data_IF_915975168912
#
_entry.id   IF_915975168912
#
_cell.length_a   1.000
_cell.length_b   1.000
_cell.length_c   1.000
_cell.angle_alpha   90.00
_cell.angle_beta   90.00
_cell.angle_gamma   90.00
#
_symmetry.space_group_name_H-M   'P 1'
#
loop_
_entity.id
_entity.type
_entity.pdbx_description
1 polymer ?
#
# COMPACT_ATOMS: atom_id res chain seq x y z
N UNK A 1 9.35 16.70 -15.69
CA UNK A 1 9.12 17.23 -14.61
C UNK A 1 7.52 16.50 -13.86
N UNK A 2 7.61 16.24 -12.46
CA UNK A 2 7.02 15.29 -11.77
C UNK A 2 5.29 15.24 -11.85
N UNK A 3 4.02 15.24 -12.11
CA UNK A 3 2.93 15.51 -11.84
C UNK A 3 2.30 15.67 -10.64
N UNK A 4 1.64 16.18 -10.09
CA UNK A 4 1.24 16.13 -8.67
C UNK A 4 0.94 14.83 -8.17
N UNK A 5 1.14 14.74 -6.95
CA UNK A 5 0.72 13.23 -6.24
C UNK A 5 -0.70 13.25 -6.13
N UNK A 6 -1.47 12.50 -6.86
CA UNK A 6 -2.73 12.32 -6.81
C UNK A 6 -3.47 11.47 -6.21
N UNK A 7 -2.40 10.00 -5.70
CA UNK A 7 -2.85 8.87 -5.09
C UNK A 7 -1.70 9.15 -4.02
N UNK A 8 -2.48 8.41 -2.47
CA UNK A 8 -1.99 7.69 -1.32
C UNK A 8 -2.04 6.54 -0.76
N UNK A 9 -1.65 6.01 -0.59
CA UNK A 9 -1.25 4.64 0.18
C UNK A 9 -0.39 3.93 0.58
N UNK A 10 -0.13 3.02 1.95
CA UNK A 10 1.02 2.27 2.68
C UNK A 10 1.36 1.08 1.54
N UNK A 11 2.44 1.05 1.78
CA UNK A 11 3.15 -0.93 1.91
C UNK A 11 3.25 -0.81 3.61
N UNK A 12 1.72 -1.61 3.79
CA UNK A 12 1.59 -2.27 5.10
C UNK A 12 2.45 -3.50 5.67
N UNK A 13 3.34 -3.76 5.74
CA UNK A 13 4.22 -4.84 6.44
C UNK A 13 3.74 -5.47 8.06
N UNK A 14 3.77 -6.48 7.88
CA UNK A 14 4.78 -7.27 9.22
C UNK A 14 5.83 -8.02 9.05
N UNK A 15 6.23 -7.72 10.72
CA UNK A 15 7.35 -8.35 10.73
C UNK A 15 7.51 -10.34 11.43
N UNK A 16 8.33 -10.99 10.30
CA UNK A 16 8.00 -12.68 11.12
C UNK A 16 9.85 -12.84 11.31
N UNK A 17 10.01 -14.47 11.92
CA UNK A 17 11.29 -14.28 12.19
C UNK A 17 11.62 -14.81 10.52
N UNK A 18 11.18 -14.97 9.45
CA UNK A 18 11.86 -15.20 8.23
C UNK A 18 12.05 -14.01 7.46
N UNK A 19 11.67 -12.29 7.98
CA UNK A 19 11.70 -11.45 7.50
C UNK A 19 10.57 -10.71 7.45
N UNK A 20 10.35 -9.86 6.56
CA UNK A 20 9.03 -8.72 6.92
C UNK A 20 8.05 -9.89 5.37
N UNK A 21 6.91 -9.31 5.82
CA UNK A 21 5.61 -9.52 4.86
C UNK A 21 4.57 -8.48 4.58
N UNK A 22 4.48 -8.33 3.25
CA UNK A 22 4.20 -7.33 2.89
C UNK A 22 2.23 -7.62 2.24
N UNK A 23 1.45 -6.82 2.42
CA UNK A 23 0.14 -6.85 1.92
C UNK A 23 -0.23 -6.56 1.09
N UNK A 24 -0.31 -7.68 -0.02
CA UNK A 24 -0.73 -6.94 -1.59
C UNK A 24 -2.60 -7.26 -1.31
N UNK A 25 -3.18 -6.59 -2.32
CA UNK A 25 -4.66 -6.42 -2.61
C UNK A 25 -4.56 -7.22 -3.67
N UNK A 26 -5.57 -8.19 -4.83
CA UNK A 26 -5.92 -8.32 -5.53
C UNK A 26 -7.28 -7.63 -6.06
N UNK A 27 -7.38 -6.99 -7.10
CA UNK A 27 -8.61 -6.64 -7.96
C UNK A 27 -8.33 -7.26 -9.37
N UNK A 28 -9.05 -7.98 -9.86
CA UNK A 28 -8.82 -8.96 -11.06
C UNK A 28 -7.57 -9.61 -11.54
N UNK A 29 -6.44 -9.16 -12.14
CA UNK A 29 -5.66 -10.04 -12.29
C UNK A 29 -4.09 -9.08 -11.80
N UNK A 30 -4.84 -7.78 -11.01
CA UNK A 30 -3.57 -6.83 -10.56
C UNK A 30 -3.63 -6.95 -9.37
N UNK A 31 -2.19 -7.05 -8.66
CA UNK A 31 -1.48 -6.88 -7.33
C UNK A 31 -1.49 -5.67 -7.07
N UNK A 32 -1.78 -5.46 -5.79
CA UNK A 32 -1.08 -3.87 -5.75
C UNK A 32 -1.06 -3.26 -4.36
N UNK A 33 -0.58 -2.06 -3.89
CA UNK A 33 -0.60 -1.99 -2.03
C UNK A 33 -2.13 -1.09 -2.24
N UNK A 34 -2.36 -1.03 -0.92
CA UNK A 34 -3.89 -0.68 -0.68
C UNK A 34 -3.30 1.22 -1.18
N UNK A 35 -4.30 1.73 -1.83
CA UNK A 35 -4.16 3.08 -1.71
C UNK A 35 -5.55 3.70 -2.25
N UNK A 36 -5.50 4.82 -2.60
CA UNK A 36 -6.60 5.85 -3.27
C UNK A 36 -6.03 7.12 -3.84
N UNK A 37 -7.12 7.92 -4.15
CA UNK A 37 -7.48 8.72 -4.82
C UNK A 37 -7.05 10.29 -3.49
N UNK A 38 -6.28 11.11 -3.58
CA UNK A 38 -6.43 12.26 -2.43
C UNK A 38 -7.39 13.11 -2.91
N UNK A 39 -8.35 13.00 -1.55
CA UNK A 39 -9.25 14.10 -1.99
C UNK A 39 -9.34 15.59 -1.54
N UNK A 40 -10.12 16.46 -1.85
CA UNK A 40 -9.68 17.82 -2.26
C UNK A 40 -9.60 18.15 -0.59
N UNK A 41 -8.45 18.99 -0.32
CA UNK A 41 -7.92 19.65 1.34
C UNK A 41 -7.43 18.47 2.14
N UNK A 42 -7.49 17.55 1.47
CA UNK A 42 -7.07 16.48 2.03
C UNK A 42 -5.48 16.17 2.05
N UNK A 43 -4.46 15.86 2.92
CA UNK A 43 -2.74 15.80 2.97
C UNK A 43 -2.83 14.12 2.75
N UNK A 44 -1.53 14.03 2.28
CA UNK A 44 -1.17 12.80 1.44
C UNK A 44 -1.53 11.58 2.26
N UNK A 45 -0.79 11.62 3.59
CA UNK A 45 -0.80 10.76 5.01
C UNK A 45 -2.27 10.68 4.99
N UNK A 46 -3.11 11.43 5.43
CA UNK A 46 -4.25 11.11 5.79
C UNK A 46 -5.09 10.85 4.80
N UNK A 47 -4.64 10.66 3.56
CA UNK A 47 -5.41 10.14 2.54
C UNK A 47 -4.75 8.23 2.54
N UNK A 48 -3.80 8.14 2.69
CA UNK A 48 -2.97 6.91 2.98
C UNK A 48 -3.69 5.94 4.01
N UNK A 49 -3.49 6.78 5.50
CA UNK A 49 -4.35 6.13 6.73
C UNK A 49 -6.18 5.81 5.87
N UNK A 50 -6.52 6.50 5.63
CA UNK A 50 -8.02 6.59 4.80
C UNK A 50 -8.48 5.28 3.94
N UNK A 51 -7.39 5.39 3.18
CA UNK A 51 -7.22 4.50 2.14
C UNK A 51 -7.14 2.70 2.38
N UNK A 52 -5.94 3.15 3.73
CA UNK A 52 -5.84 1.67 3.75
C UNK A 52 -7.06 1.08 4.99
N UNK A 53 -7.84 1.93 5.97
CA UNK A 53 -8.93 1.89 6.41
C UNK A 53 -9.70 1.16 5.78
N UNK A 54 -10.30 1.74 4.30
CA UNK A 54 -10.89 1.60 3.67
C UNK A 54 -10.89 0.02 2.94
N UNK A 55 -9.77 -0.12 2.36
CA UNK A 55 -9.53 -1.13 1.88
C UNK A 55 -9.08 -2.32 2.32
N UNK A 56 -8.36 -2.23 3.57
CA UNK A 56 -8.07 -3.76 4.48
C UNK A 56 -9.09 -3.75 5.52
N UNK A 57 -9.77 -2.42 6.35
CA UNK A 57 -10.34 -2.54 7.51
C UNK A 57 -9.09 -2.07 8.78
N UNK A 58 -7.92 -2.03 8.46
CA UNK A 58 -6.83 -1.84 9.18
C UNK A 58 -6.64 0.01 9.83
N UNK A 59 -6.93 -0.02 11.15
CA UNK A 59 -7.20 1.55 11.47
C UNK A 59 -6.22 1.54 12.63
N UNK A 60 -5.25 0.25 13.24
CA UNK A 60 -4.09 0.61 14.35
C UNK A 60 -3.15 0.20 13.44
N UNK A 61 -2.78 0.98 12.76
CA UNK A 61 -1.50 1.17 12.49
C UNK A 61 -0.22 1.90 12.78
N UNK A 62 0.90 1.24 13.19
CA UNK A 62 2.11 2.28 13.28
C UNK A 62 3.01 2.44 12.24
N UNK A 63 3.72 3.79 12.46
CA UNK A 63 4.31 4.28 11.36
C UNK A 63 5.13 4.54 11.85
N UNK A 64 6.63 3.37 11.95
CA UNK A 64 7.90 3.17 12.55
C UNK A 64 8.48 4.55 11.71
N UNK A 65 8.82 4.25 10.57
CA UNK A 65 9.75 5.35 10.23
C UNK A 65 9.03 6.73 9.59
N UNK A 66 8.04 7.21 10.49
CA UNK A 66 7.27 8.44 10.48
C UNK A 66 6.49 8.67 9.09
N UNK A 67 7.07 9.92 8.47
CA UNK A 67 6.23 10.07 7.53
C UNK A 67 7.34 10.13 5.67
N UNK A 68 8.08 9.08 6.12
CA UNK A 68 9.06 8.64 4.87
C UNK A 68 8.42 8.09 3.99
N UNK A 69 8.61 8.68 2.72
CA UNK A 69 7.56 7.63 1.37
C UNK A 69 8.63 7.76 0.69
N UNK A 70 7.87 6.81 -0.77
CA UNK A 70 8.51 6.54 -1.98
C UNK A 70 7.44 7.01 -2.79
N UNK A 71 7.67 7.92 -4.10
CA UNK A 71 6.76 7.86 -5.47
C UNK A 71 6.76 7.06 -6.18
N UNK A 72 5.81 6.75 -6.89
CA UNK A 72 5.94 6.47 -8.12
C UNK A 72 6.44 7.33 -9.18
N UNK A 73 7.50 6.67 -9.93
CA UNK A 73 6.92 7.72 -11.38
C UNK A 73 5.76 7.27 -12.56
N UNK A 74 5.50 8.97 -12.96
CA UNK A 74 4.24 9.15 -13.37
C UNK A 74 3.65 7.55 -14.01
N UNK A 75 2.65 7.49 -14.47
CA UNK A 75 1.46 6.23 -14.71
C UNK A 75 0.73 6.82 -15.22
N UNK A 76 -0.46 5.95 -16.18
CA UNK A 76 -2.34 6.42 -16.15
C UNK A 76 -2.42 7.62 -15.63
N UNK A 77 -2.19 8.24 -16.91
CA UNK A 77 -2.88 9.95 -16.84
C UNK A 77 -1.86 10.87 -15.81
N UNK A 78 -0.92 10.29 -15.98
CA UNK A 78 0.44 10.89 -15.51
C UNK A 78 -0.04 11.39 -13.98
N UNK A 79 -0.53 9.94 -13.54
CA UNK A 79 -0.89 10.00 -11.78
C UNK A 79 0.71 9.87 -11.42
N UNK A 80 0.92 10.46 -9.75
CA UNK A 80 2.06 9.83 -9.09
C UNK A 80 1.33 9.77 -7.70
N UNK A 81 1.44 7.97 -7.21
CA UNK A 81 0.78 6.96 -6.34
C UNK A 81 2.18 8.04 -5.02
N UNK A 82 1.86 8.01 -3.66
CA UNK A 82 2.95 8.31 -2.72
C UNK A 82 2.45 7.07 -1.45
N UNK A 83 3.71 6.62 -1.44
CA UNK A 83 3.66 5.06 -0.21
C UNK A 83 4.25 5.65 0.87
N UNK A 84 3.61 5.54 2.10
CA UNK A 84 4.07 5.23 3.40
C UNK A 84 4.77 3.52 3.85
N UNK A 85 5.60 3.64 4.62
CA UNK A 85 5.65 2.69 5.36
C UNK A 85 4.58 2.20 6.63
N UNK A 86 3.60 1.31 7.10
CA UNK A 86 3.02 1.06 8.01
C UNK A 86 3.24 -0.59 8.64
N UNK A 87 3.32 -0.71 10.08
CA UNK A 87 3.29 -1.59 10.04
C UNK A 87 2.10 -2.46 11.34
N UNK A 88 1.92 -3.56 10.93
CA UNK A 88 0.88 -4.62 11.80
C UNK A 88 1.12 -5.43 12.30
N UNK A 89 0.77 -6.31 13.49
CA UNK A 89 0.99 -7.51 14.19
C UNK A 89 -0.33 -8.42 13.37
N UNK A 90 -1.21 -7.68 12.91
CA UNK A 90 -2.63 -8.31 12.36
C UNK A 90 -2.46 -9.23 11.36
N UNK A 91 -2.86 -10.55 11.60
CA UNK A 91 -2.87 -11.34 10.32
C UNK A 91 -3.73 -11.53 9.08
N UNK A 92 -4.67 -11.79 10.01
CA UNK A 92 -6.25 -12.04 9.19
C UNK A 92 -6.57 -10.36 8.75
N UNK A 93 -6.95 -10.28 7.25
CA UNK A 93 -7.71 -9.42 6.84
C UNK A 93 -9.04 -9.67 5.92
N UNK A 94 -9.96 -9.08 6.78
CA UNK A 94 -11.51 -8.66 6.23
C UNK A 94 -11.49 -7.77 5.25
N UNK A 95 -11.69 -8.17 4.34
CA UNK A 95 -11.52 -7.05 3.24
C UNK A 95 -13.61 -6.34 3.54
N UNK A 96 -12.90 -4.91 3.52
CA UNK A 96 -14.38 -4.61 3.94
C UNK A 96 -15.01 -3.92 2.50
N UNK A 97 -16.81 -3.69 2.39
CA UNK A 97 -17.52 -3.89 1.45
C UNK A 97 -17.63 -2.03 1.22
N UNK A 98 -17.31 -2.14 -0.01
CA UNK A 98 -17.14 -1.08 -0.45
C UNK A 98 -18.40 -0.31 -1.11
N UNK A 99 -19.01 0.66 -0.02
CA UNK A 99 -20.74 1.12 -0.43
C UNK A 99 -21.09 1.47 -1.60
N UNK A 100 -19.91 2.32 -2.52
CA UNK A 100 -20.11 1.90 -4.20
C UNK A 100 -20.14 1.43 -4.26
N UNK A 101 -19.93 0.20 -4.34
CA UNK A 101 -19.89 -1.35 -5.19
C UNK A 101 -20.58 -2.47 -4.34
N UNK A 102 -20.90 -2.45 -3.26
CA UNK A 102 -21.64 -3.52 -2.70
C UNK A 102 -20.81 -4.29 -2.15
N UNK A 103 -19.94 -4.25 -2.32
CA UNK A 103 -18.67 -5.40 -2.57
C UNK A 103 -17.53 -5.07 -2.33
N UNK A 104 -16.77 -5.92 -1.72
CA UNK A 104 -15.10 -5.66 -1.16
C UNK A 104 -14.69 -5.11 -2.86
N UNK A 105 -13.77 -3.97 -2.64
CA UNK A 105 -13.10 -3.59 -3.84
C UNK A 105 -11.81 -4.76 -4.60
N UNK A 106 -11.52 -5.14 -3.82
CA UNK A 106 -10.52 -6.26 -4.16
C UNK A 106 -11.09 -7.74 -3.76
N UNK A 107 -10.65 -8.77 -4.71
CA UNK A 107 -11.05 -10.41 -4.60
C UNK A 107 -10.19 -10.69 -3.19
N UNK A 108 -9.05 -10.30 -2.89
CA UNK A 108 -8.40 -11.35 -1.72
C UNK A 108 -7.43 -10.65 -1.86
N UNK A 109 -6.44 -11.43 -0.68
CA UNK A 109 -5.11 -10.15 0.07
C UNK A 109 -4.57 -11.45 0.05
N UNK A 110 -2.74 -11.16 0.11
CA UNK A 110 -1.76 -11.56 0.47
C UNK A 110 -0.68 -11.55 1.45
N UNK A 111 -0.40 -11.87 2.51
CA UNK A 111 0.77 -11.24 3.23
C UNK A 111 2.57 -11.97 2.19
N UNK A 112 2.63 -11.20 1.45
CA UNK A 112 3.68 -11.93 0.35
C UNK A 112 5.37 -11.30 1.05
N UNK A 113 6.00 -12.46 0.76
CA UNK A 113 7.31 -12.17 1.09
C UNK A 113 8.14 -10.81 -0.25
N UNK A 114 9.18 -10.81 0.00
CA UNK A 114 10.03 -9.97 -0.91
C UNK A 114 10.15 -10.42 -2.65
N UNK A 115 10.09 -11.87 -2.83
CA UNK A 115 10.34 -12.51 -3.79
C UNK A 115 8.74 -12.85 -4.00
N UNK A 116 7.93 -12.94 -3.49
CA UNK A 116 6.83 -13.22 -4.04
C UNK A 116 5.67 -11.76 -4.60
N UNK A 117 6.42 -10.93 -3.19
CA UNK A 117 5.76 -9.51 -3.84
C UNK A 117 6.53 -9.01 -5.50
N UNK A 118 7.83 -8.95 -5.46
CA UNK A 118 7.90 -8.59 -6.82
C UNK A 118 7.86 -9.29 -7.82
N UNK A 119 7.56 -10.59 -7.71
CA UNK A 119 6.53 -11.49 -8.93
C UNK A 119 4.90 -10.83 -9.13
N UNK A 120 4.38 -10.44 -8.02
CA UNK A 120 3.22 -10.51 -8.21
C UNK A 120 2.70 -8.99 -8.81
N UNK A 121 3.02 -7.91 -8.33
CA UNK A 121 3.04 -6.17 -8.33
C UNK A 121 3.95 -5.91 -9.50
N UNK A 122 2.93 -4.82 -10.40
CA UNK A 122 3.37 -4.17 -11.50
C UNK A 122 4.91 -3.83 -11.58
N UNK A 123 5.61 -3.46 -13.01
CA UNK A 123 6.77 -3.11 -12.28
C UNK A 123 7.05 -2.02 -12.10
N UNK A 124 6.22 -0.93 -12.25
CA UNK A 124 5.97 0.40 -11.54
C UNK A 124 6.21 0.60 -9.96
N UNK A 125 5.64 -0.42 -9.32
CA UNK A 125 5.99 -0.43 -8.02
C UNK A 125 7.39 -1.10 -7.50
N UNK A 126 7.99 -1.74 -8.46
CA UNK A 126 9.26 -2.13 -7.78
C UNK A 126 10.26 -1.73 -7.28
N UNK A 127 10.47 -0.40 -7.70
CA UNK A 127 11.00 0.48 -6.81
C UNK A 127 10.66 1.06 -5.09
N UNK A 128 9.41 1.23 -5.43
CA UNK A 128 8.23 1.28 -3.94
C UNK A 128 8.74 0.29 -2.74
N UNK A 129 8.60 -1.27 -3.89
CA UNK A 129 8.82 -2.69 -3.05
C UNK A 129 10.51 -2.46 -2.52
N UNK A 130 11.17 -1.93 -3.29
CA UNK A 130 12.85 -2.20 -2.93
C UNK A 130 12.82 -1.16 -1.86
N UNK A 131 12.56 -0.07 -2.03
CA UNK A 131 12.64 0.70 -0.84
C UNK A 131 12.39 0.28 0.32
N UNK A 132 10.99 -0.01 0.62
CA UNK A 132 10.27 -0.94 1.48
C UNK A 132 11.27 -2.28 2.33
N UNK A 133 11.69 -2.96 1.64
CA UNK A 133 12.77 -3.79 1.72
C UNK A 133 13.56 -3.21 2.43
N UNK A 134 14.49 -1.98 2.21
CA UNK A 134 15.59 -1.66 2.77
C UNK A 134 15.41 -1.16 3.72
N UNK A 135 14.47 0.03 3.68
CA UNK A 135 14.10 0.46 5.10
C UNK A 135 13.51 -0.15 6.35
N UNK A 136 13.06 -1.59 5.87
CA UNK A 136 12.53 -1.71 7.07
C UNK A 136 13.35 -3.26 7.49
N UNK A 137 14.32 -3.67 6.58
CA UNK A 137 15.34 -4.92 7.01
C UNK A 137 16.61 -3.79 7.34
N UNK A 138 16.71 -2.83 7.15
CA UNK A 138 17.87 -2.05 7.71
C UNK A 138 18.02 -1.50 9.43
N UNK A 139 16.42 -1.50 9.80
CA UNK A 139 16.34 -1.34 10.98
C UNK A 139 16.16 -2.15 11.87
#
# INVERSE_FOLDING_TARGET
>A
MKGPVKAAGAVVFRRTPRGPRYLLLRAFKNWDFPKGLVDTGENQLDCARREVAEETGLTDLDYPFGEEFRETLPYAANKVARYYLAETEQVEIVLPISPELGRPEHHEYRWASFDEAEELLPPRLAPVLEWAQRTVSGS
#
